data_IF_790377435453
#
_entry.id   IF_790377435453
#
_cell.length_a   1.000
_cell.length_b   1.000
_cell.length_c   1.000
_cell.angle_alpha   90.00
_cell.angle_beta   90.00
_cell.angle_gamma   90.00
#
_symmetry.space_group_name_H-M   'P 1'
#
loop_
_entity.id
_entity.type
_entity.pdbx_description
1 polymer ?
#
# COMPACT_ATOMS: atom_id res chain seq x y z
N UNK A 1 -8.76 15.53 -13.59
CA UNK A 1 -8.11 14.71 -13.69
C UNK A 1 -8.91 13.63 -12.56
N UNK A 2 -9.23 12.38 -12.65
CA UNK A 2 -10.34 11.89 -11.81
C UNK A 2 -9.65 11.03 -10.76
N UNK A 3 -10.40 11.02 -9.80
CA UNK A 3 -9.55 10.09 -8.51
C UNK A 3 -8.65 8.37 -9.07
N UNK A 4 -9.04 8.08 -10.11
CA UNK A 4 -8.44 6.75 -11.13
C UNK A 4 -7.49 7.07 -11.19
N UNK A 5 -6.92 8.31 -12.18
CA UNK A 5 -6.04 9.31 -12.53
C UNK A 5 -4.64 9.22 -11.23
N UNK A 6 -5.26 10.03 -10.22
CA UNK A 6 -4.69 10.09 -9.40
C UNK A 6 -4.01 8.72 -8.42
N UNK A 7 -5.12 8.25 -8.02
CA UNK A 7 -4.21 6.81 -7.47
C UNK A 7 -3.90 6.19 -8.30
N UNK A 8 -3.65 6.19 -9.57
CA UNK A 8 -2.67 5.35 -10.54
C UNK A 8 -1.00 6.09 -10.34
N UNK A 9 -1.34 7.34 -10.52
CA UNK A 9 0.45 8.12 -10.37
C UNK A 9 1.18 7.74 -9.05
N UNK A 10 -0.03 8.08 -8.02
CA UNK A 10 0.51 7.63 -6.46
C UNK A 10 1.07 6.17 -6.20
N UNK A 11 0.07 5.42 -6.61
CA UNK A 11 0.52 3.86 -6.25
C UNK A 11 1.34 3.42 -7.06
N UNK A 12 1.65 4.01 -8.30
CA UNK A 12 2.69 3.52 -9.39
C UNK A 12 3.85 4.00 -8.96
N UNK A 13 4.07 5.14 -8.59
CA UNK A 13 5.49 5.95 -7.72
C UNK A 13 5.98 5.12 -6.61
N UNK A 14 4.57 5.08 -5.60
CA UNK A 14 5.28 4.42 -4.58
C UNK A 14 5.37 2.51 -4.84
N UNK A 15 4.97 2.14 -5.68
CA UNK A 15 5.32 0.54 -5.88
C UNK A 15 7.03 0.76 -6.84
N UNK A 16 6.72 1.72 -7.58
CA UNK A 16 8.42 1.88 -8.14
C UNK A 16 9.12 2.27 -7.35
N UNK A 17 9.17 2.85 -6.21
CA UNK A 17 10.64 2.78 -5.44
C UNK A 17 10.05 1.51 -3.99
N UNK A 18 9.24 1.25 -4.13
CA UNK A 18 9.46 -0.74 -3.51
C UNK A 18 9.99 -1.67 -4.35
N UNK A 19 10.10 -1.30 -5.33
CA UNK A 19 10.54 -2.17 -6.44
C UNK A 19 12.04 -2.09 -6.58
N UNK A 20 12.64 -1.20 -6.32
CA UNK A 20 13.83 -0.33 -6.86
C UNK A 20 14.78 -0.85 -5.05
N UNK A 21 13.94 -0.62 -3.70
CA UNK A 21 14.14 -1.24 -2.77
C UNK A 21 14.35 -2.13 -2.25
N UNK A 22 13.40 -3.12 -3.26
CA UNK A 22 13.43 -4.65 -2.81
C UNK A 22 14.44 -5.28 -3.37
N UNK A 23 14.75 -4.73 -4.41
CA UNK A 23 15.39 -5.49 -5.94
C UNK A 23 14.39 -6.55 -6.40
N UNK A 24 13.42 -6.31 -6.94
CA UNK A 24 12.32 -7.19 -7.39
C UNK A 24 11.91 -6.31 -8.59
N UNK A 25 10.74 -7.08 -9.03
CA UNK A 25 10.35 -6.89 -10.56
C UNK A 25 8.63 -6.68 -9.55
N UNK A 26 8.13 -5.26 -9.96
CA UNK A 26 6.56 -5.34 -9.39
C UNK A 26 5.80 -5.36 -11.31
N UNK A 27 4.61 -6.16 -11.30
CA UNK A 27 3.59 -5.92 -12.08
C UNK A 27 2.81 -5.53 -11.87
N UNK A 28 2.19 -4.13 -12.08
CA UNK A 28 1.22 -3.26 -11.59
C UNK A 28 -0.38 -3.54 -12.64
N UNK A 29 -1.31 -3.65 -11.95
CA UNK A 29 -2.65 -3.88 -12.80
C UNK A 29 -3.73 -2.26 -12.52
N UNK A 30 -4.09 -1.88 -13.11
CA UNK A 30 -5.09 -0.89 -13.04
C UNK A 30 -6.13 -0.66 -11.94
N UNK A 31 -5.37 0.59 -11.15
CA UNK A 31 -6.45 0.43 -9.73
C UNK A 31 -8.25 0.31 -10.19
N UNK A 32 -8.34 -0.76 -9.17
CA UNK A 32 -9.85 -0.21 -9.32
C UNK A 32 -10.62 0.63 -7.97
N UNK A 33 -11.50 1.14 -8.32
CA UNK A 33 -11.76 2.65 -7.57
C UNK A 33 -12.82 2.18 -7.09
N UNK A 34 -13.34 2.11 -6.05
CA UNK A 34 -14.84 1.84 -4.97
C UNK A 34 -14.63 3.31 -4.20
N UNK A 35 -15.73 3.83 -3.46
CA UNK A 35 -16.38 4.60 -2.67
C UNK A 35 -17.60 4.86 -2.09
N UNK A 36 -16.94 3.80 -0.67
CA UNK A 36 -18.03 3.68 0.22
C UNK A 36 -17.43 4.01 1.82
N UNK A 37 -18.29 3.71 2.56
CA UNK A 37 -17.71 3.49 3.94
C UNK A 37 -16.13 2.21 4.13
N UNK A 38 -15.51 2.69 4.59
CA UNK A 38 -14.15 1.74 5.08
C UNK A 38 -14.58 0.51 4.90
N UNK A 39 -15.30 -0.08 6.12
CA UNK A 39 -15.79 -1.19 6.23
C UNK A 39 -16.04 -2.40 4.81
N UNK A 40 -17.49 -1.42 4.60
CA UNK A 40 -17.77 -1.76 2.87
C UNK A 40 -16.39 -2.34 1.98
N UNK A 41 -15.74 -1.19 1.79
CA UNK A 41 -14.30 -1.77 0.85
C UNK A 41 -13.88 -2.90 1.61
N UNK A 42 -13.01 -2.94 2.77
CA UNK A 42 -12.77 -3.71 3.28
C UNK A 42 -13.00 -4.80 3.38
N UNK A 43 -14.50 -5.01 3.93
CA UNK A 43 -14.90 -6.51 4.21
C UNK A 43 -14.68 -7.35 3.08
N UNK A 44 -14.80 -7.40 1.46
CA UNK A 44 -14.77 -7.93 0.56
C UNK A 44 -13.48 -8.90 0.61
N UNK A 45 -12.66 -7.73 0.47
CA UNK A 45 -11.15 -7.47 0.33
C UNK A 45 -10.40 -8.75 1.68
N UNK A 46 -10.74 -8.38 2.58
CA UNK A 46 -10.59 -9.24 3.84
C UNK A 46 -11.45 -11.17 4.13
N UNK A 47 -12.53 -11.02 3.72
CA UNK A 47 -13.05 -11.90 3.47
C UNK A 47 -12.20 -12.58 2.45
N UNK A 48 -12.37 -13.04 1.31
CA UNK A 48 -11.41 -13.00 0.14
C UNK A 48 -10.44 -13.43 0.64
N UNK A 49 -9.08 -12.75 1.04
CA UNK A 49 -7.79 -12.60 1.77
C UNK A 49 -7.32 -13.14 2.87
N UNK A 50 -8.30 -13.01 3.98
CA UNK A 50 -7.47 -13.16 5.50
C UNK A 50 -7.27 -14.57 5.83
N UNK A 51 -7.25 -15.73 5.30
CA UNK A 51 -6.61 -16.97 5.78
C UNK A 51 -5.28 -16.87 4.95
N UNK A 52 -5.03 -15.81 4.05
CA UNK A 52 -3.68 -15.77 3.76
C UNK A 52 -2.52 -15.52 3.93
N UNK A 53 -2.87 -14.04 4.11
CA UNK A 53 -2.91 -12.44 4.45
C UNK A 53 -1.38 -12.68 6.00
N UNK A 54 -0.63 -12.77 6.37
CA UNK A 54 -0.23 -13.05 7.08
C UNK A 54 0.76 -11.51 7.95
N UNK A 55 0.92 -11.20 7.34
CA UNK A 55 1.09 -9.80 7.81
C UNK A 55 0.42 -8.24 6.83
N UNK A 56 0.41 -7.03 7.37
CA UNK A 56 0.19 -5.79 6.32
C UNK A 56 0.62 -4.69 6.90
N UNK A 57 1.48 -3.84 6.32
CA UNK A 57 2.18 -2.89 6.14
C UNK A 57 1.40 -1.88 5.88
N UNK A 58 0.74 -0.50 6.39
CA UNK A 58 0.29 0.29 6.58
C UNK A 58 0.65 1.66 6.60
N UNK A 59 1.31 2.51 5.63
CA UNK A 59 2.25 3.88 5.46
C UNK A 59 0.66 4.47 6.07
N UNK A 60 1.04 6.01 6.49
CA UNK A 60 0.34 6.80 6.54
C UNK A 60 0.92 8.06 5.78
N UNK A 61 -0.08 8.64 5.08
CA UNK A 61 0.54 9.44 3.80
C UNK A 61 -0.28 11.15 4.35
N UNK A 62 0.98 12.10 4.28
CA UNK A 62 -0.01 13.24 4.06
C UNK A 62 0.17 14.15 3.24
N UNK A 63 -0.93 14.68 2.28
CA UNK A 63 -0.99 15.11 1.40
C UNK A 63 -1.70 16.87 2.13
N UNK A 64 -0.15 17.68 1.41
CA UNK A 64 -0.62 19.07 1.33
C UNK A 64 -0.81 19.42 0.29
N UNK A 65 -2.14 19.93 0.26
CA UNK A 65 -2.99 20.55 -1.20
C UNK A 65 -3.48 22.16 -0.96
N UNK A 66 -2.93 23.36 -1.26
CA UNK A 66 -3.34 24.60 -1.14
C UNK A 66 -3.24 24.71 0.10
N UNK A 67 -2.23 24.39 0.97
CA UNK A 67 -2.84 24.23 2.58
C UNK A 67 -3.28 23.46 3.09
N UNK A 68 -3.96 22.87 3.03
CA UNK A 68 -5.27 21.67 3.60
C UNK A 68 -4.18 20.40 3.14
N UNK A 69 -4.46 19.59 4.55
CA UNK A 69 -4.08 18.59 5.09
C UNK A 69 -5.18 17.52 4.80
N UNK A 70 -4.61 16.25 3.76
CA UNK A 70 -5.70 15.23 3.60
C UNK A 70 -4.59 14.07 4.21
N UNK A 71 -5.35 13.53 5.33
CA UNK A 71 -4.69 12.03 5.82
C UNK A 71 -5.04 10.95 5.08
N UNK A 72 -3.85 9.87 4.20
CA UNK A 72 -4.68 8.62 3.30
C UNK A 72 -3.56 7.70 3.87
N UNK A 73 -4.33 6.36 3.73
CA UNK A 73 -3.44 5.49 4.26
C UNK A 73 -3.15 4.45 2.70
N UNK A 74 -2.01 4.01 3.05
CA UNK A 74 -1.76 2.95 1.93
C UNK A 74 -1.42 1.33 2.76
N UNK A 75 -2.14 0.33 2.73
CA UNK A 75 -2.07 -0.65 3.00
C UNK A 75 -1.78 -1.95 2.01
N UNK A 76 -0.77 -2.40 2.48
CA UNK A 76 -0.02 -3.62 1.54
C UNK A 76 -0.35 -4.77 2.21
N UNK A 77 -1.08 -5.74 1.65
CA UNK A 77 -1.14 -6.97 2.37
C UNK A 77 -0.30 -8.03 1.93
N UNK A 78 0.45 -8.98 2.79
CA UNK A 78 1.18 -9.66 2.62
C UNK A 78 1.10 -11.42 2.87
N UNK A 79 1.28 -11.95 2.01
CA UNK A 79 0.82 -13.21 1.60
C UNK A 79 1.80 -14.27 2.61
N UNK A 80 1.80 -14.98 3.33
CA UNK A 80 2.51 -15.87 4.21
C UNK A 80 3.92 -16.68 3.38
N UNK A 81 3.36 -16.54 1.95
CA UNK A 81 5.05 -17.19 1.24
C UNK A 81 5.85 -15.59 0.82
N UNK A 82 5.29 -14.81 0.99
CA UNK A 82 6.56 -13.54 0.86
C UNK A 82 7.04 -12.63 2.53
N UNK A 83 7.08 -14.00 3.05
CA UNK A 83 7.80 -13.42 4.88
C UNK A 83 9.45 -13.69 4.43
N UNK A 84 9.89 -13.86 3.20
CA UNK A 84 11.13 -13.30 3.03
C UNK A 84 11.52 -11.80 2.64
N UNK A 85 10.64 -11.49 1.97
CA UNK A 85 10.30 -9.68 1.32
C UNK A 85 10.40 -9.14 2.70
N UNK A 86 9.81 -9.66 3.67
CA UNK A 86 9.00 -8.95 4.58
C UNK A 86 10.51 -8.74 5.65
N UNK A 87 11.30 -9.18 5.84
CA UNK A 87 12.60 -9.64 6.67
C UNK A 87 13.35 -8.37 5.80
N UNK A 88 12.95 -8.34 4.96
CA UNK A 88 14.21 -6.58 4.15
C UNK A 88 13.74 -5.10 4.58
N UNK A 89 11.77 -5.21 5.01
CA UNK A 89 11.10 -4.46 5.08
C UNK A 89 11.35 -3.82 6.56
N UNK A 90 11.39 -4.72 7.43
CA UNK A 90 11.17 -4.47 8.99
C UNK A 90 12.23 -4.02 9.16
N UNK A 91 13.60 -4.36 8.83
CA UNK A 91 14.95 -4.12 9.15
C UNK A 91 14.77 -2.60 8.90
N UNK A 92 14.19 -2.13 7.81
CA UNK A 92 14.59 -0.64 6.99
C UNK A 92 13.68 0.00 8.30
N UNK A 93 12.46 -0.37 8.92
CA UNK A 93 12.15 0.58 9.82
C UNK A 93 12.75 0.59 11.03
N UNK A 94 13.62 0.18 11.20
CA UNK A 94 14.33 0.11 12.67
C UNK A 94 15.50 0.90 12.60
N UNK A 95 15.75 1.16 11.37
CA UNK A 95 17.16 2.19 11.26
C UNK A 95 16.57 3.59 10.68
N UNK A 96 15.55 3.74 10.66
CA UNK A 96 14.89 5.61 10.46
C UNK A 96 14.51 5.76 11.56
N UNK A 97 14.12 4.58 12.84
CA UNK A 97 13.92 5.22 14.40
C UNK A 97 15.03 5.74 14.81
N UNK A 98 16.96 4.96 14.58
CA UNK A 98 17.97 4.97 15.25
C UNK A 98 18.89 6.52 14.85
#
# INVERSE_FOLDING_TARGET
MGPGEIGNIMVGNYLSAMAEYLDIELIESVPAIASDMLDSVMDPILAQHASEVEDALVFSIKFIIEGQEIIGHFVVLFYSHMRLLLKNIKYFSEIEDA
#
